data_IF_894441414653
#
_entry.id   IF_894441414653
#
_cell.length_a   1.000
_cell.length_b   1.000
_cell.length_c   1.000
_cell.angle_alpha   90.00
_cell.angle_beta   90.00
_cell.angle_gamma   90.00
#
_symmetry.space_group_name_H-M   'P 1'
#
loop_
_entity.id
_entity.type
_entity.pdbx_description
1 polymer ?
#
# COMPACT_ATOMS: atom_id res chain seq x y z
N UNK A 1 8.56 7.44 -2.67
CA UNK A 1 9.00 8.43 -2.20
C UNK A 1 10.57 8.51 -3.27
N UNK A 2 11.30 7.92 -3.30
CA UNK A 2 12.58 7.66 -4.08
C UNK A 2 12.35 7.80 -5.38
N UNK A 3 11.49 7.26 -5.83
CA UNK A 3 10.91 7.41 -7.52
C UNK A 3 10.93 8.84 -7.84
N UNK A 4 10.14 9.39 -7.02
CA UNK A 4 9.46 10.95 -7.10
C UNK A 4 10.31 11.95 -6.67
N UNK A 5 11.52 11.70 -5.91
CA UNK A 5 12.63 12.57 -5.77
C UNK A 5 13.66 12.51 -6.28
N UNK A 6 13.21 11.23 -7.85
CA UNK A 6 14.57 11.83 -8.45
C UNK A 6 13.65 12.01 -10.33
N UNK A 7 12.54 12.43 -10.05
CA UNK A 7 11.88 12.70 -11.14
C UNK A 7 12.48 12.86 -12.23
N UNK A 8 13.43 14.01 -12.23
CA UNK A 8 14.65 14.25 -13.35
C UNK A 8 14.91 13.07 -14.12
N UNK A 9 15.22 11.44 -13.43
CA UNK A 9 15.86 11.04 -14.18
C UNK A 9 14.76 9.76 -14.16
N UNK A 10 14.21 9.47 -13.38
CA UNK A 10 13.11 8.77 -13.71
C UNK A 10 11.82 8.84 -14.11
N UNK A 11 11.43 8.48 -15.84
CA UNK A 11 10.08 8.67 -16.19
C UNK A 11 9.13 8.08 -16.15
N UNK A 12 9.72 6.54 -15.79
CA UNK A 12 8.55 6.04 -15.23
C UNK A 12 8.44 4.90 -14.68
N UNK A 13 8.01 4.41 -13.72
CA UNK A 13 7.96 3.21 -12.87
C UNK A 13 6.84 2.16 -13.51
N UNK A 14 6.92 0.61 -13.80
CA UNK A 14 5.38 0.27 -13.47
C UNK A 14 6.19 -1.17 -12.60
N UNK A 15 4.78 -1.56 -11.99
CA UNK A 15 4.68 -3.30 -11.53
C UNK A 15 4.81 -3.94 -11.95
N UNK A 16 5.47 -5.14 -11.64
CA UNK A 16 5.03 -6.58 -12.19
C UNK A 16 5.27 -7.74 -11.52
N UNK A 17 4.84 -8.79 -11.21
CA UNK A 17 2.90 -8.94 -12.22
C UNK A 17 1.83 -7.87 -11.57
N UNK A 18 1.29 -7.42 -12.90
CA UNK A 18 -0.13 -6.75 -12.49
C UNK A 18 -1.49 -7.47 -11.90
N UNK A 19 -1.59 -8.89 -12.91
CA UNK A 19 -3.03 -9.61 -12.30
C UNK A 19 -2.29 -10.40 -12.90
N UNK A 20 -2.76 -11.88 -10.82
CA UNK A 20 -2.44 -12.81 -11.28
C UNK A 20 -4.17 -13.64 -11.17
N UNK A 21 -4.65 -14.75 -11.52
CA UNK A 21 -5.97 -15.66 -11.28
C UNK A 21 -4.85 -16.42 -10.19
N UNK A 22 -6.02 -16.50 -9.37
CA UNK A 22 -6.16 -17.54 -8.09
C UNK A 22 -6.18 -19.15 -8.46
N UNK A 23 -5.35 -19.27 -7.93
CA UNK A 23 -4.63 -20.78 -8.06
C UNK A 23 -3.24 -21.13 -9.66
N UNK A 24 -3.17 -20.14 -10.32
CA UNK A 24 -2.67 -19.97 -11.12
C UNK A 24 -1.01 -19.46 -11.16
N UNK A 25 -0.81 -18.70 -9.74
CA UNK A 25 0.66 -17.92 -9.28
C UNK A 25 1.44 -18.32 -9.53
N UNK A 26 2.83 -18.26 -9.93
CA UNK A 26 3.99 -18.96 -9.66
C UNK A 26 5.27 -17.92 -9.05
N UNK A 27 4.23 -16.47 -8.38
CA UNK A 27 4.83 -15.77 -8.20
C UNK A 27 3.92 -14.76 -6.96
N UNK A 28 4.26 -14.54 -5.58
CA UNK A 28 3.11 -13.99 -4.74
C UNK A 28 3.26 -12.34 -4.63
N UNK A 29 3.98 -11.66 -5.52
CA UNK A 29 3.39 -10.52 -4.98
C UNK A 29 3.21 -9.72 -6.30
N UNK A 30 1.83 -10.16 -6.40
CA UNK A 30 1.10 -9.61 -7.53
C UNK A 30 0.11 -8.40 -6.84
N UNK A 31 0.07 -7.43 -7.80
CA UNK A 31 -0.96 -6.33 -7.76
C UNK A 31 -2.24 -6.15 -7.26
N UNK A 32 -2.99 -7.62 -8.01
CA UNK A 32 -4.25 -7.79 -8.22
C UNK A 32 -4.47 -9.27 -8.73
N UNK A 33 -5.17 -9.86 -7.45
CA UNK A 33 -5.66 -10.97 -7.77
C UNK A 33 -7.11 -11.07 -8.20
N UNK A 34 -7.15 -12.43 -8.96
CA UNK A 34 -8.55 -12.55 -9.25
C UNK A 34 -9.11 -13.92 -9.51
N UNK A 35 -10.39 -13.96 -9.66
CA UNK A 35 -11.04 -15.55 -10.26
C UNK A 35 -12.54 -15.14 -10.77
N UNK A 36 -13.26 -16.20 -11.38
CA UNK A 36 -14.29 -15.87 -12.17
C UNK A 36 -15.56 -15.36 -10.89
N UNK A 37 -15.05 -15.06 -9.83
CA UNK A 37 -15.85 -14.33 -8.97
C UNK A 37 -15.87 -13.19 -8.14
N UNK A 38 -14.73 -12.69 -8.34
CA UNK A 38 -14.31 -11.55 -7.69
C UNK A 38 -12.86 -10.82 -8.45
N UNK A 39 -12.13 -9.35 -7.41
CA UNK A 39 -11.40 -9.49 -7.66
C UNK A 39 -10.67 -9.21 -6.50
N UNK A 40 -9.59 -9.23 -5.78
CA UNK A 40 -8.88 -8.54 -4.41
C UNK A 40 -7.45 -7.76 -4.88
N UNK A 41 -7.77 -6.49 -4.46
CA UNK A 41 -6.48 -5.82 -4.25
C UNK A 41 -5.50 -5.72 -3.33
N UNK A 42 -3.91 -5.86 -3.24
CA UNK A 42 -3.20 -6.25 -2.52
C UNK A 42 -3.03 -4.82 -1.73
N UNK A 43 -2.14 -4.67 -0.58
CA UNK A 43 -1.41 -3.56 -0.28
C UNK A 43 -0.95 -2.32 -1.39
N UNK A 44 0.15 -3.76 -1.72
CA UNK A 44 1.32 -2.92 -2.74
C UNK A 44 0.12 -1.86 -4.09
N UNK A 45 -1.30 -2.76 -4.04
CA UNK A 45 -2.44 -1.42 -5.17
C UNK A 45 -2.23 -0.95 -4.49
N UNK A 46 -2.47 -0.61 -3.12
CA UNK A 46 -3.21 0.55 -2.45
C UNK A 46 -2.11 1.72 -2.10
N UNK A 47 -1.10 1.31 -1.79
CA UNK A 47 0.47 1.98 -2.38
C UNK A 47 0.66 2.71 -3.34
N UNK A 48 0.51 1.67 -4.86
CA UNK A 48 0.63 2.70 -5.95
C UNK A 48 -0.28 3.80 -6.33
N UNK A 49 -2.08 3.08 -5.52
CA UNK A 49 -2.95 4.24 -6.08
C UNK A 49 -2.40 5.35 -5.28
N UNK A 50 -2.16 5.77 -4.00
CA UNK A 50 -1.98 6.30 -3.14
C UNK A 50 -0.86 7.50 -3.93
N UNK A 51 0.50 6.64 -4.41
CA UNK A 51 1.44 7.90 -4.80
C UNK A 51 0.81 7.99 -6.38
N UNK A 52 0.09 7.53 -6.97
CA UNK A 52 -0.71 8.14 -8.25
C UNK A 52 -1.23 9.47 -7.94
N UNK A 53 -1.63 9.78 -6.92
CA UNK A 53 -1.88 10.92 -6.20
C UNK A 53 -1.11 12.11 -6.04
N UNK A 54 -0.59 12.89 -7.38
CA UNK A 54 0.63 14.29 -7.13
C UNK A 54 -0.13 15.42 -8.23
N UNK A 55 1.15 16.62 -7.98
CA UNK A 55 0.97 17.70 -8.66
C UNK A 55 2.37 17.44 -9.66
N UNK A 56 1.87 18.23 -10.40
CA UNK A 56 2.66 18.04 -11.91
C UNK A 56 3.86 18.77 -11.29
N UNK A 57 4.81 19.27 -10.50
CA UNK A 57 5.42 19.73 -9.95
C UNK A 57 6.16 19.56 -8.49
N UNK A 58 7.12 18.70 -8.49
CA UNK A 58 8.00 18.30 -7.46
C UNK A 58 8.75 19.67 -6.48
N UNK A 59 8.93 19.53 -5.39
CA UNK A 59 9.75 20.24 -4.50
C UNK A 59 10.10 19.73 -3.51
N UNK A 60 11.22 20.68 -2.73
CA UNK A 60 11.80 20.25 -1.73
C UNK A 60 11.23 21.10 -0.28
N UNK A 61 11.26 20.09 0.38
CA UNK A 61 10.47 20.77 1.87
C UNK A 61 11.80 20.61 3.01
N UNK A 62 11.91 21.52 4.10
CA UNK A 62 12.63 21.04 5.19
C UNK A 62 11.99 20.21 6.14
N UNK A 63 13.16 19.23 6.18
CA UNK A 63 12.54 18.68 7.54
C UNK A 63 13.37 18.87 8.64
N UNK A 64 12.90 19.08 9.96
CA UNK A 64 13.45 19.43 10.95
C UNK A 64 12.60 18.74 12.26
N UNK A 65 13.14 17.85 12.17
CA UNK A 65 12.78 17.49 14.10
C UNK A 65 14.15 17.74 15.22
N UNK A 66 13.51 18.18 15.92
CA UNK A 66 13.94 18.81 17.53
C UNK A 66 15.25 19.85 17.22
N UNK A 67 15.12 20.51 15.97
CA UNK A 67 16.21 21.75 15.58
C UNK A 67 16.97 20.93 15.03
N UNK A 68 16.96 19.55 14.22
CA UNK A 68 18.04 18.30 13.42
C UNK A 68 16.99 18.41 12.40
N UNK A 69 17.82 17.93 11.26
CA UNK A 69 17.05 17.24 10.24
C UNK A 69 16.87 16.03 10.55
N UNK A 70 15.31 15.82 9.99
CA UNK A 70 15.23 14.33 10.18
C UNK A 70 15.74 13.21 9.41
N UNK A 71 16.73 12.38 10.27
CA UNK A 71 17.00 11.33 9.72
C UNK A 71 16.35 10.19 10.53
N UNK A 72 15.52 10.13 10.55
CA UNK A 72 14.71 9.15 10.82
C UNK A 72 13.66 8.68 10.30
N UNK A 73 14.08 7.01 9.44
CA UNK A 73 12.93 6.35 8.78
C UNK A 73 11.97 6.97 8.78
N UNK A 74 11.52 8.20 8.43
CA UNK A 74 10.23 9.03 7.87
C UNK A 74 11.01 9.66 6.80
N UNK A 75 10.26 8.73 5.18
CA UNK A 75 10.04 9.90 4.06
C UNK A 75 9.21 10.25 3.11
N UNK A 76 9.61 11.35 3.13
CA UNK A 76 8.66 12.44 2.46
C UNK A 76 8.95 12.87 0.57
N UNK A 77 7.55 13.23 0.16
CA UNK A 77 7.90 13.21 -1.00
C UNK A 77 6.92 14.28 -1.73
N UNK A 78 6.73 15.82 -1.20
CA UNK A 78 6.35 16.42 -1.46
C UNK A 78 5.53 17.17 -3.22
N UNK A 79 4.59 17.36 -3.44
CA UNK A 79 4.05 17.74 -5.02
C UNK A 79 3.03 18.87 -5.15
N UNK A 80 3.19 19.52 -5.82
CA UNK A 80 1.99 20.92 -6.10
C UNK A 80 1.27 20.64 -7.67
N UNK A 81 -0.09 20.76 -7.44
CA UNK A 81 -0.34 20.96 -8.78
C UNK A 81 -0.55 22.60 -9.24
N UNK A 82 0.32 23.16 -9.94
CA UNK A 82 0.31 24.58 -10.14
C UNK A 82 -1.21 25.20 -10.86
N UNK A 83 -1.69 24.36 -11.38
CA UNK A 83 -2.77 24.63 -11.93
C UNK A 83 -3.80 25.63 -10.75
N UNK A 84 -3.76 24.31 -9.73
CA UNK A 84 -4.93 24.43 -8.60
C UNK A 84 -4.31 25.05 -7.61
N UNK A 85 -3.36 24.87 -7.12
CA UNK A 85 -2.63 25.08 -6.15
C UNK A 85 -2.46 24.11 -4.84
N UNK A 86 -3.19 22.91 -5.18
CA UNK A 86 -3.34 21.91 -4.55
C UNK A 86 -1.97 21.16 -4.23
N UNK A 87 -1.67 21.32 -2.77
CA UNK A 87 -0.22 20.35 -2.35
C UNK A 87 -0.49 19.16 -1.98
N UNK A 88 0.59 17.91 -2.18
CA UNK A 88 0.18 16.15 -2.12
C UNK A 88 1.95 16.06 -1.60
N UNK A 89 1.52 15.92 -0.13
CA UNK A 89 2.79 15.28 0.81
C UNK A 89 2.68 13.81 1.39
N UNK A 90 3.15 12.98 0.12
CA UNK A 90 3.60 11.87 0.64
C UNK A 90 4.29 11.34 1.69
N UNK A 91 4.44 10.41 2.38
CA UNK A 91 4.98 10.17 3.49
C UNK A 91 5.12 8.98 3.79
N UNK A 92 6.18 8.28 4.16
CA UNK A 92 6.70 6.88 5.12
C UNK A 92 6.81 7.00 6.16
N UNK A 93 6.34 6.44 6.93
CA UNK A 93 6.52 5.86 8.11
C UNK A 93 6.86 4.38 8.47
N UNK A 94 7.86 4.07 8.46
CA UNK A 94 8.92 3.12 8.73
C UNK A 94 9.28 2.28 10.25
N UNK A 95 8.79 2.98 11.04
CA UNK A 95 8.68 2.73 12.45
C UNK A 95 7.61 2.03 13.46
N UNK A 96 7.98 1.30 13.93
CA UNK A 96 6.33 0.60 14.83
C UNK A 96 6.39 1.83 15.61
N UNK A 97 6.23 3.20 15.89
CA UNK A 97 5.93 3.95 16.84
C UNK A 97 4.88 5.43 15.95
N UNK A 98 4.07 5.94 16.26
CA UNK A 98 3.64 7.14 15.74
C UNK A 98 4.82 8.29 15.85
N UNK A 99 4.75 8.97 14.80
CA UNK A 99 5.33 9.85 14.50
C UNK A 99 4.56 11.05 14.58
N UNK A 100 4.85 12.39 15.34
CA UNK A 100 4.11 13.77 15.37
C UNK A 100 5.22 14.68 14.81
N UNK A 101 4.71 15.50 13.49
CA UNK A 101 5.16 16.08 12.55
C UNK A 101 4.66 17.38 13.23
N UNK A 102 5.44 18.67 13.02
CA UNK A 102 4.74 20.43 12.76
C UNK A 102 4.65 20.32 11.36
N UNK A 103 3.99 20.66 10.60
CA UNK A 103 3.96 21.00 8.79
C UNK A 103 3.40 22.43 9.00
N UNK A 104 4.59 23.24 8.79
CA UNK A 104 4.51 24.16 8.37
C UNK A 104 4.11 25.31 6.88
N UNK A 105 2.94 25.74 6.61
CA UNK A 105 3.06 26.34 5.33
C UNK A 105 3.68 27.57 5.21
N UNK A 106 3.72 27.99 5.70
CA UNK A 106 4.72 29.11 5.54
C UNK A 106 3.66 30.36 5.28
N UNK A 107 2.58 30.10 4.68
CA UNK A 107 1.72 30.85 3.46
C UNK A 107 0.74 31.68 4.86
N UNK A 108 0.33 32.56 4.33
CA UNK A 108 -1.18 33.54 4.48
C UNK A 108 -2.52 32.81 3.91
N UNK A 109 -2.32 31.92 2.63
CA UNK A 109 -3.04 30.73 2.52
C UNK A 109 -3.40 29.71 3.58
N UNK A 110 -5.37 30.03 3.41
CA UNK A 110 -5.97 28.53 4.47
C UNK A 110 -5.52 27.68 3.10
N UNK A 111 -5.53 26.19 3.88
CA UNK A 111 -5.76 24.84 3.45
C UNK A 111 -6.62 24.12 4.07
N UNK A 112 -7.29 23.57 3.18
CA UNK A 112 -8.61 22.61 3.99
C UNK A 112 -7.40 21.03 3.77
N UNK A 113 -7.42 20.41 4.56
CA UNK A 113 -6.47 19.04 4.61
C UNK A 113 -7.10 18.15 4.50
N UNK A 114 -6.82 17.04 4.10
CA UNK A 114 -7.01 15.93 4.46
C UNK A 114 -6.00 15.12 4.05
N UNK A 115 -6.20 13.44 5.10
CA UNK A 115 -5.19 12.93 4.93
C UNK A 115 -5.58 11.19 4.23
N UNK A 116 -4.84 10.53 3.59
CA UNK A 116 -5.29 9.41 3.00
C UNK A 116 -4.13 8.55 3.43
N UNK A 117 -4.10 7.38 4.10
CA UNK A 117 -2.92 6.28 4.52
C UNK A 117 -3.51 5.19 4.67
N UNK A 118 -3.07 4.14 4.96
CA UNK A 118 -2.53 2.89 5.10
C UNK A 118 -1.42 2.50 6.29
N UNK A 119 -2.00 2.25 7.80
CA UNK A 119 -1.27 2.06 8.34
C UNK A 119 -1.36 -0.07 9.25
N UNK A 120 -0.14 -0.51 10.03
CA UNK A 120 -0.59 -1.60 10.12
C UNK A 120 0.40 -2.06 11.52
N UNK A 121 -0.33 -2.34 12.32
CA UNK A 121 0.39 -2.49 13.72
C UNK A 121 0.58 -3.82 13.45
N UNK A 122 0.60 -5.04 12.36
CA UNK A 122 1.19 -6.04 12.70
C UNK A 122 1.39 -6.41 11.03
N UNK A 123 2.52 -6.15 11.12
CA UNK A 123 3.55 -6.11 9.34
C UNK A 123 3.36 -7.33 9.00
N UNK A 124 3.06 -8.51 9.82
CA UNK A 124 2.54 -9.91 8.67
C UNK A 124 0.98 -9.80 7.91
N UNK A 125 0.14 -8.60 8.68
CA UNK A 125 -1.07 -8.50 8.00
C UNK A 125 -1.03 -8.24 6.27
N UNK A 126 -1.16 -9.25 5.82
CA UNK A 126 -1.48 -8.93 4.13
C UNK A 126 -2.89 -9.13 3.99
N UNK A 127 -2.94 -8.66 2.81
CA UNK A 127 -4.42 -8.55 1.73
C UNK A 127 -4.51 -10.14 0.88
N UNK A 128 -4.08 -11.16 2.23
CA UNK A 128 -4.26 -12.63 1.36
C UNK A 128 -3.79 -13.17 2.81
N UNK A 129 -4.89 -13.93 2.99
CA UNK A 129 -4.56 -15.17 4.46
C UNK A 129 -4.54 -16.36 3.91
N UNK A 130 -3.60 -17.27 3.82
CA UNK A 130 -3.31 -18.89 3.70
C UNK A 130 -4.76 -19.15 4.74
N UNK A 131 -5.80 -19.42 3.93
CA UNK A 131 -6.41 -20.72 4.71
C UNK A 131 -6.16 -22.09 4.24
N UNK A 132 -6.14 -22.54 5.48
CA UNK A 132 -5.93 -24.56 5.23
C UNK A 132 -7.12 -24.79 4.95
N UNK A 133 -7.58 -25.06 3.60
CA UNK A 133 -9.24 -25.05 3.05
C UNK A 133 -9.67 -26.33 4.07
N UNK A 134 -8.68 -26.89 4.21
CA UNK A 134 -9.10 -28.31 4.95
C UNK A 134 -9.95 -28.52 6.18
N UNK A 135 -9.36 -27.13 6.95
CA UNK A 135 -8.96 -27.06 8.68
C UNK A 135 -11.03 -26.73 8.56
N UNK A 136 -11.09 -25.48 7.55
CA UNK A 136 -12.33 -24.86 7.67
C UNK A 136 -13.39 -25.94 6.74
N UNK A 137 -13.02 -26.37 6.01
CA UNK A 137 -14.22 -27.49 5.36
C UNK A 137 -13.49 -28.79 5.53
N UNK A 138 -14.07 -29.90 6.51
CA UNK A 138 -13.74 -30.93 6.90
C UNK A 138 -14.33 -31.66 5.51
N UNK A 139 -15.61 -31.81 5.31
CA UNK A 139 -15.77 -32.88 4.32
C UNK A 139 -15.15 -32.95 3.02
N UNK A 140 -13.74 -31.68 2.73
CA UNK A 140 -12.77 -31.93 1.83
C UNK A 140 -11.59 -32.15 2.07
N UNK A 141 -11.77 -32.82 3.51
CA UNK A 141 -10.52 -33.38 4.15
C UNK A 141 -10.21 -34.57 3.35
N UNK A 142 -9.71 -34.35 1.87
CA UNK A 142 -9.21 -35.57 1.40
C UNK A 142 -7.80 -35.12 0.79
N UNK A 143 -6.94 -36.42 0.58
CA UNK A 143 -5.99 -36.39 -0.11
C UNK A 143 -5.67 -35.37 -1.42
N UNK A 144 -5.17 -34.70 -1.53
CA UNK A 144 -5.35 -33.67 -2.73
C UNK A 144 -5.00 -34.89 -4.26
N UNK A 145 -4.40 -35.42 -3.72
CA UNK A 145 -3.69 -36.78 -4.69
C UNK A 145 -5.22 -37.90 -5.13
N UNK A 146 -6.00 -37.72 -4.50
CA UNK A 146 -7.20 -38.46 -4.46
C UNK A 146 -8.09 -38.00 -5.75
N UNK A 147 -8.32 -36.52 -5.93
CA UNK A 147 -8.49 -35.66 -7.16
C UNK A 147 -7.50 -35.61 -8.54
N UNK A 148 -6.45 -36.34 -8.34
CA UNK A 148 -6.00 -36.88 -9.63
C UNK A 148 -5.93 -38.09 -10.21
N UNK A 149 -5.98 -37.66 -11.30
CA UNK A 149 -6.35 -39.34 -12.11
C UNK A 149 -5.04 -40.34 -11.72
N UNK A 150 -5.29 -41.71 -11.43
CA UNK A 150 -4.29 -42.70 -11.70
C UNK A 150 -3.18 -42.45 -12.29
N UNK A 151 -3.43 -42.39 -13.20
CA UNK A 151 -2.13 -42.61 -14.52
C UNK A 151 -1.04 -41.68 -14.58
N UNK A 152 -1.50 -40.46 -13.45
CA UNK A 152 -0.52 -39.26 -13.50
C UNK A 152 -0.31 -38.94 -11.78
N UNK A 153 -0.56 -40.40 -11.11
CA UNK A 153 -0.62 -39.83 -9.25
C UNK A 153 1.23 -40.30 -9.37
N UNK A 154 1.77 -41.43 -9.60
CA UNK A 154 3.09 -41.42 -9.54
C UNK A 154 4.15 -40.59 -10.71
N UNK A 155 3.72 -39.27 -11.08
CA UNK A 155 4.66 -38.72 -11.81
C UNK A 155 5.70 -37.58 -10.90
N UNK A 156 6.86 -37.50 -11.11
CA UNK A 156 7.51 -36.69 -10.48
C UNK A 156 7.07 -35.54 -9.88
N UNK A 157 7.03 -34.92 -8.78
CA UNK A 157 6.46 -33.67 -8.57
C UNK A 157 5.51 -33.35 -8.51
N UNK A 158 3.51 -34.54 -8.86
CA UNK A 158 2.29 -34.26 -9.23
C UNK A 158 2.07 -34.72 -7.49
N UNK A 159 2.00 -34.85 -6.22
CA UNK A 159 2.14 -34.92 -4.79
C UNK A 159 1.93 -33.30 -4.85
N UNK A 160 3.63 -32.76 -5.17
CA UNK A 160 3.89 -31.07 -4.20
C UNK A 160 2.77 -30.30 -5.60
N UNK A 161 2.42 -30.33 -6.62
CA UNK A 161 1.82 -29.64 -7.66
C UNK A 161 0.09 -30.04 -6.94
N UNK A 162 -0.15 -30.97 -6.47
CA UNK A 162 -1.66 -31.16 -6.40
C UNK A 162 -1.95 -30.48 -4.81
N UNK A 163 -1.24 -30.80 -3.78
CA UNK A 163 -1.11 -29.45 -2.85
C UNK A 163 -1.06 -28.40 -2.57
N UNK A 164 -0.63 -27.79 -4.02
CA UNK A 164 0.17 -26.65 -4.26
C UNK A 164 -1.71 -25.98 -4.86
N UNK A 165 -2.41 -26.95 -5.45
CA UNK A 165 -3.55 -26.19 -6.37
C UNK A 165 -4.63 -26.34 -4.89
N UNK A 166 -4.01 -27.29 -3.80
CA UNK A 166 -5.24 -27.53 -2.67
C UNK A 166 -5.11 -26.50 -2.03
N UNK A 167 -3.57 -26.00 -1.52
CA UNK A 167 -3.86 -24.43 -0.79
C UNK A 167 -4.33 -23.51 -1.86
N UNK A 168 -5.61 -23.40 -1.04
CA UNK A 168 -6.52 -21.95 -1.29
C UNK A 168 -6.11 -20.85 -0.26
N UNK A 169 -5.60 -19.94 -1.14
CA UNK A 169 -5.94 -18.50 -0.12
C UNK A 169 -6.34 -17.88 -0.17
N UNK A 170 -7.19 -17.73 1.06
CA UNK A 170 -8.37 -16.41 1.12
C UNK A 170 -8.11 -14.77 0.69
N UNK A 171 -8.24 -14.08 -0.28
CA UNK A 171 -8.09 -13.04 -0.13
C UNK A 171 -8.89 -12.35 0.40
N UNK A 172 -8.71 -11.51 1.38
CA UNK A 172 -9.22 -10.61 1.85
C UNK A 172 -8.76 -8.80 1.72
N UNK A 173 -9.44 -7.92 1.69
CA UNK A 173 -8.61 -6.81 1.50
C UNK A 173 -8.85 -6.23 2.93
N UNK A 174 -8.09 -6.79 4.00
CA UNK A 174 -7.96 -6.02 5.29
C UNK A 174 -7.30 -5.34 5.42
N UNK A 175 -6.22 -4.67 4.67
CA UNK A 175 -5.36 -3.18 4.41
C UNK A 175 -6.06 -2.54 3.10
N UNK A 176 -6.66 -1.80 3.84
CA UNK A 176 -7.14 -0.06 2.99
C UNK A 176 -6.80 0.87 3.76
N UNK A 177 -6.98 2.25 2.75
CA UNK A 177 -6.67 3.06 3.07
C UNK A 177 -7.99 3.63 4.13
N UNK A 178 -7.36 4.45 4.61
CA UNK A 178 -8.19 5.07 5.55
C UNK A 178 -8.18 6.60 5.42
N UNK A 179 -9.15 7.75 5.07
CA UNK A 179 -9.04 8.72 4.65
C UNK A 179 -9.97 9.65 6.16
N UNK A 180 -9.12 11.05 6.45
CA UNK A 180 -9.53 11.66 7.58
C UNK A 180 -9.47 12.57 7.13
N UNK A 181 -10.29 13.86 7.59
CA UNK A 181 -10.34 15.02 7.29
C UNK A 181 -9.59 15.79 8.61
N UNK A 182 -8.68 16.66 8.37
CA UNK A 182 -7.95 17.54 9.05
C UNK A 182 -8.59 19.23 9.39
N UNK A 183 -9.18 19.13 8.58
CA UNK A 183 -10.18 20.97 8.65
C UNK A 183 -9.57 21.61 8.06
N UNK A 184 -10.16 22.86 8.31
CA UNK A 184 -8.88 24.11 7.70
C UNK A 184 -8.05 24.75 8.46
N UNK A 185 -6.99 24.54 7.74
CA UNK A 185 -6.01 24.94 8.94
C UNK A 185 -4.71 26.15 7.94
N UNK A 186 -4.53 27.16 8.79
CA UNK A 186 -3.52 28.18 8.47
C UNK A 186 -2.36 28.23 9.31
N UNK A 187 -0.96 28.34 8.42
CA UNK A 187 -0.08 28.58 9.14
C UNK A 187 0.89 27.14 9.59
N UNK A 188 0.41 26.32 10.35
CA UNK A 188 0.78 25.16 10.99
C UNK A 188 -0.44 24.31 11.72
N UNK A 189 -0.29 23.36 11.16
CA UNK A 189 -0.53 21.91 12.51
C UNK A 189 0.56 20.32 12.71
N UNK A 190 -0.05 20.35 13.62
CA UNK A 190 0.41 18.86 14.14
C UNK A 190 -0.11 18.02 13.31
N UNK A 191 0.66 16.90 12.60
CA UNK A 191 0.23 15.89 12.06
C UNK A 191 0.78 14.34 12.63
N UNK A 192 0.14 13.50 13.06
CA UNK A 192 0.27 12.49 13.40
C UNK A 192 0.28 11.02 12.68
N UNK A 193 1.40 10.67 12.26
CA UNK A 193 2.06 9.13 11.14
C UNK A 193 1.65 8.58 12.33
N UNK A 194 0.79 7.84 11.93
CA UNK A 194 0.74 6.12 12.67
C UNK A 194 1.84 5.62 11.97
N UNK A 195 2.33 4.91 13.04
CA UNK A 195 3.46 3.84 13.16
C UNK A 195 3.20 2.63 11.49
N UNK A 196 4.27 2.17 11.33
CA UNK A 196 4.05 1.78 9.94
C UNK A 196 3.01 2.15 9.27
N UNK A 197 3.01 3.16 8.52
CA UNK A 197 2.42 3.58 7.75
C UNK A 197 2.85 4.16 6.20
N UNK A 198 1.61 4.27 5.53
CA UNK A 198 2.22 4.93 4.35
C UNK A 198 0.75 6.05 3.58
N UNK A 199 1.00 7.08 3.40
CA UNK A 199 -0.09 8.11 3.42
C UNK A 199 0.63 9.30 2.31
N UNK A 200 -0.84 10.19 2.03
CA UNK A 200 -0.67 11.47 1.38
C UNK A 200 -1.33 12.30 2.16
N UNK A 201 -1.18 13.34 2.72
CA UNK A 201 -1.60 15.11 2.81
C UNK A 201 -1.74 15.36 1.72
N UNK A 202 -3.00 15.89 1.49
CA UNK A 202 -3.82 16.62 0.58
C UNK A 202 -4.29 17.91 1.44
N UNK A 203 -3.53 19.21 0.65
CA UNK A 203 -3.67 20.57 1.05
C UNK A 203 -4.38 21.07 0.11
N UNK A 204 -5.99 21.54 0.18
CA UNK A 204 -6.30 22.36 -0.72
C UNK A 204 -6.44 23.35 -0.37
N UNK A 205 -6.29 24.42 -1.55
CA UNK A 205 -6.57 26.31 -1.04
C UNK A 205 -7.79 26.37 -0.82
N UNK A 206 -8.08 26.80 -0.04
CA UNK A 206 -9.45 27.93 0.24
C UNK A 206 -9.19 28.87 -0.37
N UNK A 207 -10.35 28.94 -1.14
CA UNK A 207 -10.61 31.08 -1.74
C UNK A 207 -11.45 31.73 -0.62
#
# INVERSE_FOLDING_TARGET
TGLERNSDMVVMAAYAPLFCKKGYNKWDSNLIWFDNRGLWRTSNYYYQKLFSKSGDRAFEISEVMDGKVADDKVYTSPTIDTATGEIYVKFVNSEAVDKTVNVFTGSAVKYDVSVEFISSHNLDRKNQKEQNYYSSHPEYNKDPMESVPPGLRERPGMREMAWRFAKRVDYTEAVVPQVKALGVIKKSFDFTMPENSVGVLKLTPVK
#
